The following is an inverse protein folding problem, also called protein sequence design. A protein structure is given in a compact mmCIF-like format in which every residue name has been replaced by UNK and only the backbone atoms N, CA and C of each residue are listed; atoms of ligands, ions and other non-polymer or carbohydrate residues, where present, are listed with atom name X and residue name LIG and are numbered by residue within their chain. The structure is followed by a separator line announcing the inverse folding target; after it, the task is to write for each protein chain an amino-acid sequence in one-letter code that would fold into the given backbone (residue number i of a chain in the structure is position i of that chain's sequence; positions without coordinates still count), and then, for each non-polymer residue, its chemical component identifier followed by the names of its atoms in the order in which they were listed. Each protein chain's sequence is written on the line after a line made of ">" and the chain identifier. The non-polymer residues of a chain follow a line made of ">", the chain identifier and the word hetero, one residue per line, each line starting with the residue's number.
data_IF_913842315808
#
_entry.id   IF_913842315808
#
_cell.length_a   1.000
_cell.length_b   1.000
_cell.length_c   1.000
_cell.angle_alpha   90.00
_cell.angle_beta   90.00
_cell.angle_gamma   90.00
#
_symmetry.space_group_name_H-M   'P 1'
#
loop_
_entity.id
_entity.type
_entity.pdbx_description
1 polymer ?
#
# COMPACT_ATOMS: atom_id res chain seq x y z
N UNK A 1 -0.80 5.54 -11.73
CA UNK A 1 -0.90 4.59 -10.32
C UNK A 1 -2.07 5.28 -9.49
N UNK A 2 -3.17 3.96 -8.97
CA UNK A 2 -4.39 4.49 -8.17
C UNK A 2 -4.55 3.54 -7.15
N UNK A 3 -4.48 3.81 -6.23
CA UNK A 3 -4.65 3.21 -4.80
C UNK A 3 -6.06 3.52 -4.07
N UNK A 4 -6.98 1.82 -3.96
CA UNK A 4 -8.07 2.14 -3.12
C UNK A 4 -8.17 1.08 -2.11
N UNK A 5 -9.22 1.00 -1.81
CA UNK A 5 -9.71 0.09 -0.61
C UNK A 5 -11.33 -0.60 -1.16
N UNK A 6 -10.57 -2.18 -0.95
CA UNK A 6 -11.80 -2.98 -1.04
C UNK A 6 -12.17 -3.90 -0.15
N UNK A 7 -13.26 -3.97 1.15
CA UNK A 7 -13.00 -4.35 2.28
C UNK A 7 -12.05 -4.12 2.91
N UNK A 8 -11.03 -4.97 3.89
CA UNK A 8 -10.34 -4.65 4.41
C UNK A 8 -9.09 -4.81 3.66
N UNK A 9 -8.91 -4.61 1.63
CA UNK A 9 -7.75 -4.91 1.19
C UNK A 9 -7.11 -3.42 0.97
N UNK A 10 -6.17 -3.54 0.43
CA UNK A 10 -5.63 -1.76 0.24
C UNK A 10 -5.10 -2.49 -1.48
N UNK A 11 -5.58 -2.12 -2.55
CA UNK A 11 -5.54 -2.28 -3.80
C UNK A 11 -4.66 -1.00 -4.47
N UNK A 12 -3.51 -1.47 -5.28
CA UNK A 12 -2.93 -0.86 -5.64
C UNK A 12 -2.99 -1.42 -7.52
N UNK A 13 -3.10 -0.14 -7.86
CA UNK A 13 -3.31 -0.12 -9.52
C UNK A 13 -2.22 0.54 -10.31
N UNK A 14 -1.68 -0.21 -11.28
CA UNK A 14 -0.81 0.55 -12.08
C UNK A 14 0.63 0.99 -11.31
N UNK A 15 0.81 -0.51 -10.82
CA UNK A 15 2.63 -0.54 -9.71
C UNK A 15 3.63 -1.13 -10.37
N UNK A 16 3.36 -2.15 -11.39
CA UNK A 16 4.37 -2.65 -11.69
C UNK A 16 5.83 -1.66 -12.62
N UNK A 17 7.00 -2.57 -12.00
CA UNK A 17 8.50 -2.13 -11.45
C UNK A 17 8.54 -1.12 -10.60
N UNK A 18 7.34 -0.85 -9.86
CA UNK A 18 7.65 0.35 -8.79
C UNK A 18 8.02 -0.80 -7.06
N UNK A 19 9.08 0.12 -6.35
CA UNK A 19 9.00 -0.33 -5.18
C UNK A 19 8.20 0.37 -4.35
N UNK A 20 7.24 -0.76 -3.30
CA UNK A 20 6.19 -0.58 -2.43
C UNK A 20 6.19 -0.51 -0.85
N UNK A 21 6.26 0.51 0.08
CA UNK A 21 6.33 0.02 1.72
C UNK A 21 5.18 0.42 2.41
N UNK A 22 4.49 -0.60 2.89
CA UNK A 22 2.83 0.39 4.11
C UNK A 22 3.62 0.01 5.47
N UNK A 23 2.73 1.34 5.58
CA UNK A 23 3.46 1.36 7.34
C UNK A 23 2.20 1.90 7.84
N UNK A 24 1.88 1.36 9.36
CA UNK A 24 0.92 2.05 10.17
C UNK A 24 1.01 3.25 10.66
N UNK A 25 0.31 3.60 11.42
CA UNK A 25 -0.26 4.74 12.06
C UNK A 25 1.37 5.25 12.86
N UNK A 26 1.56 4.11 13.48
CA UNK A 26 2.79 4.57 14.30
C UNK A 26 4.32 4.38 13.49
N UNK A 27 4.34 4.38 12.06
CA UNK A 27 5.50 4.22 11.65
C UNK A 27 6.13 2.67 11.28
N UNK A 28 5.28 1.67 11.93
CA UNK A 28 5.44 0.31 12.04
C UNK A 28 5.49 -0.28 10.23
N UNK A 29 6.61 -0.57 9.57
CA UNK A 29 6.58 -1.35 8.43
C UNK A 29 5.57 -2.58 8.68
N UNK A 30 5.10 -2.70 7.79
CA UNK A 30 3.98 -4.01 7.73
C UNK A 30 4.78 -5.11 6.04
N UNK A 31 4.72 -3.86 5.13
CA UNK A 31 4.73 -4.83 4.18
C UNK A 31 6.13 -3.79 3.36
N UNK A 32 7.29 -4.59 2.23
CA UNK A 32 8.04 -3.88 1.80
C UNK A 32 8.22 -4.67 0.47
N UNK A 33 7.87 -4.23 -0.48
CA UNK A 33 8.63 -4.99 -1.63
C UNK A 33 9.20 -3.88 -2.57
N UNK A 34 10.35 -4.66 -3.14
CA UNK A 34 11.58 -3.78 -4.13
C UNK A 34 10.90 -3.43 -5.08
N UNK A 35 9.90 -4.38 -6.14
CA UNK A 35 9.30 -4.04 -7.55
C UNK A 35 8.61 -5.05 -7.11
N UNK A 36 7.41 -4.17 -7.35
CA UNK A 36 5.46 -4.92 -8.22
C UNK A 36 6.25 -5.75 -8.83
N UNK A 37 5.94 -7.04 -9.14
CA UNK A 37 6.19 -8.40 -10.19
C UNK A 37 4.96 -7.89 -11.18
N UNK A 38 3.45 -7.13 -10.69
CA UNK A 38 2.31 -7.03 -11.28
C UNK A 38 2.02 -5.63 -11.19
N UNK A 39 0.65 -5.41 -12.81
CA UNK A 39 0.23 -4.08 -12.75
C UNK A 39 -0.99 -3.93 -11.36
N UNK A 40 -0.83 -4.88 -10.30
CA UNK A 40 -2.02 -4.49 -9.67
C UNK A 40 -1.26 -5.67 -8.77
N UNK A 41 -1.36 -5.02 -7.38
CA UNK A 41 -1.17 -5.14 -6.08
C UNK A 41 -1.78 -5.00 -5.20
N UNK A 42 -2.13 -6.45 -4.08
CA UNK A 42 -2.99 -5.88 -2.98
C UNK A 42 -3.03 -6.88 -2.07
N UNK A 43 -3.25 -6.13 -0.68
CA UNK A 43 -2.82 -6.33 0.92
C UNK A 43 -4.09 -6.63 1.39
N UNK A 44 -3.88 -7.76 2.26
CA UNK A 44 -5.39 -7.85 2.98
C UNK A 44 -4.68 -7.10 4.75
N UNK A 45 -5.55 -6.17 5.15
CA UNK A 45 -5.72 -5.41 6.17
C UNK A 45 -6.26 -6.25 7.26
N UNK A 46 -4.98 -6.36 8.52
CA UNK A 46 -5.74 -7.18 9.57
C UNK A 46 -6.15 -6.77 10.19
N UNK A 47 -6.30 -5.16 10.34
CA UNK A 47 -7.54 -4.30 11.18
C UNK A 47 -8.30 -3.49 10.33
N UNK A 48 -8.87 -2.28 10.74
CA UNK A 48 -9.15 -1.18 10.35
C UNK A 48 -7.94 -0.13 10.70
N UNK A 49 -7.95 0.98 10.45
CA UNK A 49 -6.81 2.30 10.80
C UNK A 49 -6.29 3.00 9.71
N UNK A 50 -5.61 3.75 10.03
CA UNK A 50 -4.83 4.46 9.33
C UNK A 50 -3.68 4.05 8.30
N UNK A 51 -3.05 3.41 7.37
CA UNK A 51 -1.93 3.17 6.97
C UNK A 51 -1.37 4.36 6.09
N UNK A 52 0.09 4.45 5.60
CA UNK A 52 0.75 5.08 4.91
C UNK A 52 1.84 4.42 3.72
N UNK A 53 1.11 4.25 2.62
CA UNK A 53 1.73 3.67 1.15
C UNK A 53 2.57 4.50 1.13
N UNK A 54 3.58 4.38 0.92
CA UNK A 54 5.13 4.88 0.20
C UNK A 54 4.96 3.79 -1.11
N UNK A 55 5.06 4.99 -2.28
CA UNK A 55 5.47 3.87 -4.02
C UNK A 55 6.33 4.80 -4.98
N UNK A 56 7.36 4.02 -5.54
CA UNK A 56 8.60 4.25 -5.84
C UNK A 56 9.29 5.46 -4.95
N UNK A 57 10.14 6.29 -5.60
CA UNK A 57 11.16 7.08 -4.50
C UNK A 57 10.35 7.77 -3.90
N UNK A 58 9.10 8.36 -4.08
CA UNK A 58 8.91 10.00 -3.58
C UNK A 58 7.05 10.89 -2.80
N UNK A 59 6.38 8.96 -3.18
CA UNK A 59 5.36 9.68 -2.97
C UNK A 59 4.50 8.46 -1.55
N UNK A 60 3.84 9.31 -1.01
CA UNK A 60 3.43 8.99 0.04
C UNK A 60 1.72 8.71 0.33
N UNK A 61 0.95 8.10 0.57
CA UNK A 61 -0.38 8.27 0.60
C UNK A 61 -1.11 7.90 1.37
N UNK A 62 -2.16 8.93 2.67
CA UNK A 62 -2.61 8.27 3.67
C UNK A 62 -4.21 7.29 2.75
N UNK A 63 -4.25 6.06 3.95
CA UNK A 63 -4.97 5.23 3.47
C UNK A 63 -6.03 5.04 4.67
N UNK A 64 -7.29 4.96 4.97
CA UNK A 64 -8.24 4.83 5.70
C UNK A 64 -8.91 3.22 5.63
N UNK A 65 -8.76 2.34 6.13
CA UNK A 65 -9.44 0.87 6.24
C UNK A 65 -10.54 0.94 7.36
N UNK A 66 -11.59 0.75 6.84
CA UNK A 66 -12.90 1.31 7.83
C UNK A 66 -13.20 -0.26 8.22
#
# INVERSE_FOLDING_TARGET
>A
MKISTVDNNIVIENAGGYSLSIYEITGQLLVAEEAIATNSFTVRMRRSGIYFIKIGNNKVQKVIIK
#
